data_IF_411219058074
#
_entry.id   IF_411219058074
#
_cell.length_a   1.000
_cell.length_b   1.000
_cell.length_c   1.000
_cell.angle_alpha   90.00
_cell.angle_beta   90.00
_cell.angle_gamma   90.00
#
_symmetry.space_group_name_H-M   'P 1'
#
loop_
_entity.id
_entity.type
_entity.pdbx_description
1 polymer ?
#
# COMPACT_ATOMS: atom_id res chain seq x y z
N UNK A 1 -20.09 17.26 5.90
CA UNK A 1 -19.07 17.16 4.90
C UNK A 1 -19.21 17.90 4.03
N UNK A 2 -18.08 18.70 3.23
CA UNK A 2 -17.84 20.47 2.81
C UNK A 2 -18.09 19.64 1.48
N UNK A 3 -19.06 20.22 -0.07
CA UNK A 3 -18.88 19.55 -1.26
C UNK A 3 -17.92 19.99 -1.72
N UNK A 4 -16.77 20.95 -1.54
CA UNK A 4 -15.61 20.88 -2.43
C UNK A 4 -14.38 20.02 -2.02
N UNK A 5 -14.40 19.61 -0.67
CA UNK A 5 -13.72 18.33 -0.41
C UNK A 5 -13.96 17.40 -1.09
N UNK A 6 -15.50 16.60 -0.98
CA UNK A 6 -15.99 15.46 -1.91
C UNK A 6 -16.12 15.55 -3.38
N UNK A 7 -15.85 16.50 -4.15
CA UNK A 7 -15.39 16.85 -5.71
C UNK A 7 -13.90 16.21 -5.84
N UNK A 8 -13.13 17.00 -4.55
CA UNK A 8 -11.52 16.94 -5.00
C UNK A 8 -11.15 15.55 -4.62
N UNK A 9 -11.67 14.69 -3.39
CA UNK A 9 -11.44 13.40 -3.02
C UNK A 9 -12.05 11.96 -3.01
N UNK A 10 -13.38 12.59 -2.93
CA UNK A 10 -14.53 11.45 -3.01
C UNK A 10 -15.39 11.53 -1.76
N UNK A 11 -16.03 10.63 -1.65
CA UNK A 11 -16.72 10.55 -0.91
C UNK A 11 -16.29 10.72 0.97
N UNK A 12 -17.05 11.15 1.90
CA UNK A 12 -16.65 11.84 2.94
C UNK A 12 -15.81 10.85 3.76
N UNK A 13 -15.36 10.71 5.15
CA UNK A 13 -14.96 9.55 5.45
C UNK A 13 -16.10 9.23 6.92
N UNK A 14 -16.09 7.87 6.83
CA UNK A 14 -17.18 7.38 7.47
C UNK A 14 -16.41 6.54 8.98
N UNK A 15 -16.71 6.83 10.19
CA UNK A 15 -16.12 6.40 11.25
C UNK A 15 -16.12 4.59 11.23
N UNK A 16 -16.57 4.01 10.54
CA UNK A 16 -16.34 2.66 10.37
C UNK A 16 -15.13 2.40 9.76
N UNK A 17 -14.49 2.92 8.83
CA UNK A 17 -13.46 3.10 7.95
C UNK A 17 -12.11 3.15 9.12
N UNK A 18 -12.32 3.22 10.08
CA UNK A 18 -11.22 3.43 11.16
C UNK A 18 -11.13 2.86 12.56
N UNK A 19 -12.13 1.70 12.01
CA UNK A 19 -12.35 0.80 13.27
C UNK A 19 -11.06 -0.02 13.31
N UNK A 20 -9.93 -0.53 13.03
CA UNK A 20 -9.32 -1.29 13.14
C UNK A 20 -7.91 -0.84 12.91
N UNK A 21 -8.06 1.01 12.90
CA UNK A 21 -6.51 1.78 12.77
C UNK A 21 -6.04 1.87 14.06
N UNK A 22 -5.13 1.51 14.55
CA UNK A 22 -4.24 1.51 15.88
C UNK A 22 -2.65 1.81 15.65
N UNK A 23 -2.31 3.26 15.92
CA UNK A 23 -3.16 4.24 15.69
C UNK A 23 -3.87 4.68 14.86
N UNK A 24 -5.09 5.69 14.93
CA UNK A 24 -5.62 6.23 14.19
C UNK A 24 -4.49 7.11 12.83
N UNK A 25 -5.30 7.35 11.42
CA UNK A 25 -3.89 7.93 10.67
C UNK A 25 -4.59 9.19 10.34
N UNK A 26 -5.34 10.02 11.02
CA UNK A 26 -6.11 11.00 10.14
C UNK A 26 -5.03 12.66 10.30
N UNK A 27 -5.08 13.07 9.20
CA UNK A 27 -4.28 14.32 9.05
C UNK A 27 -4.60 15.57 10.19
N UNK A 28 -3.73 16.15 10.54
CA UNK A 28 -4.24 17.45 11.14
C UNK A 28 -3.28 18.23 10.54
N UNK A 29 -2.78 18.12 9.46
CA UNK A 29 -2.28 18.82 8.06
C UNK A 29 -2.41 18.72 7.03
N UNK A 30 -2.34 19.39 6.07
CA UNK A 30 -2.18 18.97 4.53
C UNK A 30 -0.94 20.05 4.04
N UNK A 31 0.30 18.92 3.72
CA UNK A 31 0.80 19.70 2.87
C UNK A 31 1.37 19.00 1.88
N UNK A 32 0.81 17.61 1.82
CA UNK A 32 0.38 17.17 0.40
C UNK A 32 -1.47 16.84 0.17
N UNK A 33 -1.67 16.38 -0.88
CA UNK A 33 -3.04 15.99 -0.77
C UNK A 33 -3.94 14.87 0.50
N UNK A 34 -4.98 14.92 0.60
CA UNK A 34 -5.70 13.97 1.43
C UNK A 34 -5.61 12.81 0.61
N UNK A 35 -4.93 11.49 1.37
CA UNK A 35 -4.71 10.13 0.65
C UNK A 35 -5.95 8.90 1.40
N UNK A 36 -6.87 9.25 1.87
CA UNK A 36 -7.64 8.21 2.29
C UNK A 36 -8.63 7.84 1.48
N UNK A 37 -8.58 8.18 -0.02
CA UNK A 37 -9.28 7.72 -1.30
C UNK A 37 -8.78 7.80 -2.44
N UNK A 38 -7.34 6.93 -2.23
CA UNK A 38 -5.99 6.88 -3.11
C UNK A 38 -6.33 5.82 -3.61
N UNK A 39 -6.81 4.96 -2.94
CA UNK A 39 -6.70 3.65 -3.36
C UNK A 39 -7.12 3.24 -4.93
N UNK A 40 -7.04 2.53 -5.99
CA UNK A 40 -6.66 2.00 -7.76
C UNK A 40 -7.06 3.58 -7.88
N UNK A 41 -6.51 4.49 -7.50
CA UNK A 41 -6.85 6.12 -7.83
C UNK A 41 -5.59 5.94 -9.14
N UNK A 42 -4.38 5.65 -8.96
CA UNK A 42 -3.02 5.16 -9.78
C UNK A 42 -2.87 4.31 -9.61
N UNK A 43 -1.68 4.18 -10.29
CA UNK A 43 -1.03 2.18 -10.89
C UNK A 43 0.02 2.32 -9.86
N UNK A 44 0.48 0.71 -9.84
CA UNK A 44 1.29 0.81 -8.78
C UNK A 44 2.71 1.12 -9.12
N UNK A 45 2.72 1.35 -10.71
CA UNK A 45 4.10 2.21 -11.14
C UNK A 45 4.17 3.66 -10.86
N UNK A 46 2.93 4.03 -10.78
CA UNK A 46 2.66 5.58 -10.60
C UNK A 46 3.52 5.66 -8.94
N UNK A 47 2.91 5.08 -8.26
CA UNK A 47 3.15 5.09 -7.17
C UNK A 47 4.57 4.46 -6.63
N UNK A 48 5.59 4.05 -7.40
CA UNK A 48 6.70 3.47 -6.81
C UNK A 48 7.76 4.84 -7.68
N UNK A 49 7.20 5.30 -9.24
CA UNK A 49 7.65 6.24 -9.65
C UNK A 49 7.55 7.66 -8.18
N UNK A 50 6.57 7.93 -7.86
CA UNK A 50 6.12 9.38 -7.39
C UNK A 50 6.96 8.62 -6.39
N UNK A 51 7.54 8.04 -4.99
CA UNK A 51 7.91 7.42 -4.32
C UNK A 51 9.93 7.68 -4.91
N UNK A 52 9.86 7.24 -5.61
CA UNK A 52 11.77 7.67 -6.17
C UNK A 52 11.84 8.64 -6.59
N UNK A 53 11.12 9.65 -7.41
CA UNK A 53 11.01 10.98 -7.57
C UNK A 53 9.34 12.00 -7.95
N UNK A 54 8.91 11.78 -6.53
CA UNK A 54 8.06 13.29 -6.76
C UNK A 54 7.58 14.17 -8.04
N UNK A 55 8.80 14.78 -8.19
CA UNK A 55 8.95 15.99 -8.95
C UNK A 55 8.64 15.14 -10.66
N UNK A 56 9.05 14.37 -10.72
CA UNK A 56 8.83 13.59 -11.93
C UNK A 56 7.75 13.06 -12.63
N UNK A 57 6.55 13.24 -11.46
CA UNK A 57 5.41 12.66 -11.44
C UNK A 57 4.41 13.73 -10.99
N UNK A 58 4.69 14.64 -10.55
CA UNK A 58 4.09 16.02 -10.16
C UNK A 58 4.71 16.50 -10.21
N UNK A 59 5.06 17.82 -11.17
CA UNK A 59 5.45 19.12 -11.40
C UNK A 59 5.20 20.17 -9.93
N UNK A 60 6.61 20.57 -9.07
CA UNK A 60 6.41 21.24 -8.39
C UNK A 60 5.85 20.42 -6.69
N UNK A 61 5.94 19.18 -6.73
CA UNK A 61 5.85 18.27 -5.80
C UNK A 61 6.77 18.71 -5.13
N UNK A 62 6.61 18.97 -3.54
CA UNK A 62 7.44 19.24 -2.75
C UNK A 62 7.63 18.16 -1.41
N UNK A 63 7.12 16.66 -1.90
CA UNK A 63 7.18 15.37 -1.17
C UNK A 63 8.49 15.04 -1.02
N UNK A 64 9.48 15.10 -0.35
CA UNK A 64 10.72 14.49 -0.31
C UNK A 64 10.90 12.94 -0.70
N UNK A 65 12.20 13.00 -1.88
CA UNK A 65 12.28 11.21 -2.39
C UNK A 65 12.56 10.41 -1.63
N UNK A 66 11.95 9.10 -1.58
CA UNK A 66 11.84 8.15 -0.56
C UNK A 66 12.60 6.72 -1.34
N UNK A 67 13.47 6.83 -1.43
CA UNK A 67 14.50 6.26 -2.77
C UNK A 67 15.02 4.89 -1.99
N UNK A 68 15.21 5.21 -0.88
CA UNK A 68 15.60 4.24 0.10
C UNK A 68 14.59 2.78 0.12
N UNK A 69 13.22 2.92 -0.37
CA UNK A 69 12.05 1.84 0.43
C UNK A 69 11.69 1.58 -1.13
N UNK A 70 12.74 1.76 -2.17
CA UNK A 70 12.57 1.37 -3.48
C UNK A 70 14.29 0.56 -3.43
N UNK A 71 14.96 0.66 -2.50
CA UNK A 71 16.14 -0.87 -2.29
C UNK A 71 16.44 -1.48 -1.82
N UNK A 72 15.47 -0.50 -0.18
CA UNK A 72 15.74 -1.95 1.09
C UNK A 72 15.07 -2.93 1.40
N UNK A 73 15.44 -3.98 1.87
CA UNK A 73 14.72 -5.11 1.91
C UNK A 73 13.45 -4.97 3.09
N UNK A 74 12.41 -5.46 2.89
CA UNK A 74 11.25 -5.57 3.86
C UNK A 74 11.80 -6.75 4.95
N UNK A 75 12.10 -6.31 6.49
CA UNK A 75 11.94 -7.27 7.62
C UNK A 75 10.42 -7.59 7.92
N UNK A 76 9.87 -9.02 7.63
CA UNK A 76 8.17 -9.57 7.87
C UNK A 76 8.57 -10.14 8.90
N UNK A 77 9.63 -10.13 9.88
CA UNK A 77 9.91 -11.29 10.79
C UNK A 77 8.45 -11.36 12.16
N UNK A 78 8.59 -9.66 12.66
CA UNK A 78 7.27 -9.44 13.22
C UNK A 78 6.02 -9.71 13.22
N UNK A 79 5.73 -10.04 11.80
CA UNK A 79 3.86 -9.41 11.12
C UNK A 79 3.36 -10.42 12.19
N UNK A 80 3.38 -11.89 12.54
CA UNK A 80 2.52 -12.55 13.33
C UNK A 80 2.64 -11.89 14.48
N UNK A 81 3.32 -11.63 15.49
CA UNK A 81 3.59 -10.85 16.50
C UNK A 81 2.51 -9.45 16.67
N UNK A 82 2.66 -8.64 15.39
CA UNK A 82 2.09 -7.24 15.32
C UNK A 82 0.58 -7.95 15.05
N UNK A 83 0.02 -8.77 14.36
CA UNK A 83 -1.39 -9.16 14.13
C UNK A 83 -1.90 -9.83 15.37
N UNK A 84 -0.59 -10.58 16.23
CA UNK A 84 -1.65 -10.89 17.82
C UNK A 84 -2.05 -9.51 18.53
N UNK A 85 -1.08 -8.93 18.47
CA UNK A 85 -1.16 -7.63 19.39
C UNK A 85 -2.67 -6.86 18.96
N UNK A 86 -2.77 -6.69 17.35
CA UNK A 86 -4.05 -5.93 16.84
C UNK A 86 -5.22 -6.65 17.43
N UNK A 87 -5.16 -8.18 17.41
CA UNK A 87 -6.17 -8.81 18.08
C UNK A 87 -6.20 -8.88 19.17
N UNK A 88 -5.54 -8.19 20.44
CA UNK A 88 -5.25 -8.01 21.50
C UNK A 88 -6.09 -6.57 21.57
N UNK A 89 -6.53 -5.93 20.60
CA UNK A 89 -6.96 -4.29 20.71
C UNK A 89 -8.00 -4.33 19.87
N UNK A 90 -8.84 -5.80 19.69
CA UNK A 90 -10.36 -6.02 19.59
C UNK A 90 -10.14 -5.95 17.70
N UNK A 91 -8.95 -6.18 17.04
CA UNK A 91 -9.09 -6.54 15.14
C UNK A 91 -9.44 -7.88 15.25
N UNK A 92 -10.22 -8.25 14.14
CA UNK A 92 -11.03 -9.88 14.49
C UNK A 92 -9.85 -10.65 13.29
N UNK A 93 -8.60 -10.51 13.57
CA UNK A 93 -7.71 -11.77 12.48
C UNK A 93 -7.64 -12.88 13.37
N UNK A 94 -7.92 -14.01 12.75
CA UNK A 94 -8.21 -15.41 13.33
C UNK A 94 -6.77 -15.71 12.91
N UNK A 95 -6.75 -17.01 13.72
CA UNK A 95 -5.34 -17.71 13.83
C UNK A 95 -4.93 -18.29 12.71
N UNK A 96 -5.76 -18.83 11.78
CA UNK A 96 -5.09 -18.79 9.96
C UNK A 96 -5.00 -17.53 9.55
N UNK A 97 -5.58 -16.54 9.90
CA UNK A 97 -4.95 -15.36 8.97
C UNK A 97 -3.52 -15.22 9.81
N UNK A 98 -3.68 -15.42 11.23
CA UNK A 98 -1.55 -15.12 11.47
C UNK A 98 -0.64 -16.38 11.04
N UNK A 99 -1.21 -17.22 10.88
CA UNK A 99 -0.54 -18.67 10.79
C UNK A 99 -0.62 -18.30 9.12
N UNK A 100 -0.99 -17.88 8.34
CA UNK A 100 -0.96 -17.43 6.89
C UNK A 100 -0.41 -15.90 6.33
N UNK A 101 -0.06 -15.18 7.26
CA UNK A 101 0.81 -14.23 7.01
C UNK A 101 1.32 -13.93 6.20
N UNK A 102 2.42 -14.65 6.37
CA UNK A 102 3.89 -14.61 5.01
C UNK A 102 3.42 -15.13 4.12
N UNK A 103 2.74 -16.56 3.65
CA UNK A 103 2.00 -16.52 2.66
C UNK A 103 1.07 -15.16 1.50
N UNK A 104 0.58 -14.75 2.20
CA UNK A 104 -0.51 -13.76 2.15
C UNK A 104 0.05 -12.73 1.64
N UNK A 105 0.98 -11.99 2.54
CA UNK A 105 2.10 -11.19 2.04
C UNK A 105 3.00 -11.26 0.42
N UNK A 106 3.38 -12.39 0.64
CA UNK A 106 4.34 -12.81 -0.54
C UNK A 106 3.47 -13.57 -1.90
N UNK A 107 2.19 -13.45 -1.64
CA UNK A 107 0.93 -13.85 -2.93
C UNK A 107 0.68 -12.14 -3.50
N UNK A 108 0.30 -11.31 -2.39
CA UNK A 108 -0.37 -9.10 -2.54
C UNK A 108 1.09 -9.03 -2.97
N UNK A 109 2.37 -9.42 -2.84
CA UNK A 109 3.71 -8.64 -3.73
C UNK A 109 4.06 -9.31 -4.50
N UNK A 110 4.04 -10.76 -4.82
CA UNK A 110 3.87 -10.91 -6.83
C UNK A 110 2.78 -10.01 -7.46
N UNK A 111 2.00 -10.13 -6.58
CA UNK A 111 0.95 -9.40 -7.66
C UNK A 111 1.37 -7.62 -7.98
N UNK A 112 1.83 -7.42 -7.08
CA UNK A 112 1.63 -5.96 -7.06
C UNK A 112 3.18 -5.48 -8.07
N UNK A 113 4.53 -6.85 -8.03
CA UNK A 113 5.37 -7.00 -8.71
C UNK A 113 5.14 -7.21 -10.32
N UNK A 114 4.49 -8.39 -10.51
CA UNK A 114 3.73 -8.34 -11.92
C UNK A 114 3.07 -7.17 -12.02
N UNK A 115 2.17 -6.70 -11.61
CA UNK A 115 1.34 -5.09 -11.98
C UNK A 115 2.77 -4.10 -12.36
N UNK A 116 3.89 -4.06 -12.12
CA UNK A 116 5.28 -3.10 -12.13
C UNK A 116 5.38 -3.50 -13.65
N UNK A 117 5.81 -4.21 -13.92
CA UNK A 117 6.12 -4.80 -15.52
C UNK A 117 5.15 -4.55 -16.40
N UNK A 118 3.81 -4.32 -16.42
CA UNK A 118 2.90 -3.48 -17.16
C UNK A 118 3.62 -2.09 -17.46
N UNK A 119 4.90 -1.46 -16.68
CA UNK A 119 5.67 -0.08 -17.27
C UNK A 119 6.66 -0.88 -17.74
N UNK A 120 7.26 -0.58 -19.39
CA UNK A 120 8.33 -0.83 -20.09
C UNK A 120 9.71 -0.67 -19.27
N UNK A 121 9.56 0.90 -19.11
CA UNK A 121 10.69 1.33 -18.52
C UNK A 121 11.03 0.54 -16.95
N UNK A 122 10.07 0.40 -16.46
CA UNK A 122 10.24 -0.44 -15.69
C UNK A 122 11.13 -1.62 -15.22
N UNK A 123 10.19 -2.55 -16.62
CA UNK A 123 10.49 -4.03 -16.99
C UNK A 123 11.83 -3.87 -17.61
N UNK A 124 12.73 -3.10 -18.32
CA UNK A 124 13.89 -2.92 -18.92
C UNK A 124 14.56 -2.42 -17.40
N UNK A 125 14.69 -1.53 -16.50
CA UNK A 125 15.66 -1.48 -15.71
C UNK A 125 15.84 -2.31 -14.72
N UNK A 126 14.74 -2.91 -14.47
CA UNK A 126 14.70 -3.61 -13.54
C UNK A 126 15.63 -5.47 -13.81
N UNK A 127 15.48 -6.07 -14.94
CA UNK A 127 16.24 -6.97 -15.58
C UNK A 127 17.41 -6.55 -15.84
N UNK A 128 17.82 -5.53 -16.20
CA UNK A 128 19.21 -4.69 -16.50
C UNK A 128 20.10 -5.04 -14.65
N UNK A 129 19.47 -4.18 -14.14
CA UNK A 129 19.75 -4.21 -12.45
C UNK A 129 19.93 -5.75 -11.89
N UNK A 130 19.35 -6.70 -12.15
CA UNK A 130 19.06 -8.26 -11.74
C UNK A 130 20.51 -8.84 -12.53
N UNK A 131 20.43 -8.49 -13.44
CA UNK A 131 22.35 -9.01 -14.37
C UNK A 131 22.79 -8.53 -14.33
N UNK A 132 22.86 -7.29 -13.86
CA UNK A 132 24.37 -6.66 -13.17
C UNK A 132 24.84 -7.35 -12.21
N UNK A 133 24.14 -7.41 -11.38
CA UNK A 133 24.09 -7.95 -9.71
C UNK A 133 24.59 -9.26 -9.83
N UNK A 134 23.69 -9.90 -10.70
CA UNK A 134 24.12 -11.66 -10.89
C UNK A 134 25.59 -11.54 -11.80
N UNK A 135 26.11 -10.84 -12.55
CA UNK A 135 27.68 -10.84 -13.06
C UNK A 135 28.82 -10.23 -11.80
N UNK A 136 28.04 -9.61 -10.97
CA UNK A 136 28.82 -8.70 -9.98
C UNK A 136 29.03 -9.94 -8.78
N UNK A 137 28.18 -10.61 -8.54
CA UNK A 137 28.07 -11.62 -7.72
C UNK A 137 27.42 -10.99 -5.86
N UNK A 138 26.84 -9.79 -6.17
CA UNK A 138 26.15 -8.91 -5.50
C UNK A 138 24.78 -9.93 -5.53
N UNK A 139 24.47 -9.25 -3.84
CA UNK A 139 22.87 -10.30 -3.32
C UNK A 139 21.82 -8.73 -4.43
N UNK A 140 21.11 -9.53 -5.02
CA UNK A 140 19.94 -8.68 -5.54
C UNK A 140 19.14 -9.19 -4.87
N UNK A 141 18.04 -7.63 -4.15
CA UNK A 141 16.46 -8.23 -3.52
C UNK A 141 15.81 -7.72 -4.56
N UNK A 142 14.33 -9.13 -4.99
CA UNK A 142 13.78 -8.91 -5.62
C UNK A 142 12.66 -7.95 -5.39
N UNK A 143 12.24 -7.31 -6.57
CA UNK A 143 11.15 -5.86 -6.10
C UNK A 143 9.74 -6.54 -5.34
N UNK A 144 9.46 -7.79 -5.42
CA UNK A 144 8.33 -8.42 -4.21
C UNK A 144 8.55 -8.05 -2.77
N UNK A 145 10.38 -8.08 -2.80
CA UNK A 145 10.49 -8.37 -1.15
C UNK A 145 10.89 -6.80 -0.58
N UNK A 146 10.86 -6.00 -1.30
CA UNK A 146 11.55 -4.39 -1.05
C UNK A 146 10.36 -3.90 -0.46
N UNK A 147 10.65 -2.89 0.14
CA UNK A 147 9.56 -2.07 1.42
C UNK A 147 8.35 -1.11 0.81
N UNK A 148 9.34 -0.64 -0.93
CA UNK A 148 7.71 -0.30 -1.39
C UNK A 148 6.93 -0.66 -1.86
N UNK A 149 6.84 -1.98 -1.42
CA UNK A 149 5.82 -2.58 -2.11
C UNK A 149 4.87 -3.14 -1.12
N UNK A 150 5.06 -3.00 0.33
CA UNK A 150 4.60 -3.05 1.25
C UNK A 150 3.49 -1.58 1.12
N UNK A 151 4.39 -0.04 1.00
CA UNK A 151 3.53 0.93 0.93
C UNK A 151 2.54 1.09 -0.15
N UNK A 152 2.98 0.18 -1.16
CA UNK A 152 2.19 0.20 -2.59
C UNK A 152 0.77 -0.57 -2.03
N UNK A 153 1.36 -1.42 -1.60
CA UNK A 153 -0.37 -2.43 -1.01
C UNK A 153 -1.17 -1.76 0.20
N UNK A 154 -0.44 -0.71 1.06
CA UNK A 154 -1.37 -0.16 1.41
C UNK A 154 -1.88 1.02 1.19
N UNK A 155 -1.60 1.74 -0.12
CA UNK A 155 -2.00 3.05 -0.31
C UNK A 155 -2.92 2.36 -1.54
N UNK A 156 -2.97 1.65 -2.35
CA UNK A 156 -3.90 0.59 -2.81
C UNK A 156 -5.01 0.50 -2.17
N UNK A 157 -4.85 -0.08 -0.86
CA UNK A 157 -6.45 -0.26 0.17
C UNK A 157 -7.20 0.84 0.47
N UNK A 158 -6.38 2.00 0.75
CA UNK A 158 -7.00 2.76 1.42
C UNK A 158 -8.33 3.64 0.89
N UNK A 159 -9.24 3.24 1.11
CA UNK A 159 -10.87 3.79 1.28
C UNK A 159 -11.49 2.91 -0.06
N UNK A 160 -10.71 1.59 -0.39
CA UNK A 160 -11.80 0.86 -1.04
C UNK A 160 -12.94 -0.08 -0.24
N UNK A 161 -12.69 -0.25 0.86
CA UNK A 161 -13.73 -0.52 1.53
C UNK A 161 -15.05 -0.05 1.60
N UNK A 162 -14.87 1.08 1.19
CA UNK A 162 -16.69 1.61 1.23
C UNK A 162 -17.02 1.52 0.05
N UNK A 163 -16.61 0.88 -0.99
CA UNK A 163 -17.20 0.28 -2.53
C UNK A 163 -17.69 -0.82 -2.33
N UNK A 164 -17.51 -1.55 -1.09
CA UNK A 164 -18.52 -2.90 -1.56
C UNK A 164 -20.00 -2.71 -1.32
N UNK A 165 -20.52 -3.12 -2.77
CA UNK A 165 -21.87 -2.96 -2.74
C UNK A 165 -22.68 -4.06 -1.82
N UNK A 166 -22.31 -4.89 -1.16
CA UNK A 166 -22.80 -5.81 -0.51
C UNK A 166 -23.49 -5.42 1.29
N UNK A 167 -22.77 -4.16 1.49
CA UNK A 167 -23.29 -3.81 2.90
C UNK A 167 -24.56 -3.66 3.03
N UNK A 168 -25.63 -3.54 2.13
CA UNK A 168 -27.04 -3.17 2.63
C UNK A 168 -27.53 -4.88 2.80
N UNK A 169 -27.28 -5.72 1.98
CA UNK A 169 -27.74 -7.35 2.23
C UNK A 169 -27.00 -8.00 3.62
N UNK A 170 -25.80 -7.75 3.84
CA UNK A 170 -25.28 -7.86 5.56
C UNK A 170 -25.93 -7.30 6.89
N UNK A 171 -26.49 -6.08 6.41
CA UNK A 171 -26.96 -5.14 7.72
C UNK A 171 -28.05 -5.70 7.78
N UNK A 172 -28.96 -6.65 6.65
CA UNK A 172 -30.33 -7.04 6.92
C UNK A 172 -30.33 -8.56 7.79
N UNK A 173 -29.60 -9.29 7.50
CA UNK A 173 -29.30 -11.03 7.78
C UNK A 173 -29.26 -10.44 9.51
N UNK A 174 -28.51 -9.43 10.13
CA UNK A 174 -28.55 -9.03 11.33
C UNK A 174 -29.66 -8.40 12.58
N UNK A 175 -30.49 -8.18 11.32
CA UNK A 175 -31.85 -7.66 12.26
C UNK A 175 -33.01 -8.57 12.67
#
# INVERSE_FOLDING_TARGET
PFRSEVERYGEYAKAGEFVYDHPFLWGSKRTGPDLLRVGGKYSDSWHLNHMYDPQSMSSGSIMPAYQWLVRDKHDRSDVQDKMRAMVTLGVPYTEEDISNAQTAMEEQAKQIEESLYSDPDFAKTYEEDKSRALASGQEFVEMKDREIIALIAYLQRLGTDIKVKDTDQLLSENK
#
